data_IF_552369752470
#
_entry.id   IF_552369752470
#
_cell.length_a   1.000
_cell.length_b   1.000
_cell.length_c   1.000
_cell.angle_alpha   90.00
_cell.angle_beta   90.00
_cell.angle_gamma   90.00
#
_symmetry.space_group_name_H-M   'P 1'
#
loop_
_entity.id
_entity.type
_entity.pdbx_description
1 polymer ?
#
# COMPACT_ATOMS: atom_id res chain seq x y z
N UNK A 1 -19.08 -3.15 -8.28
CA UNK A 1 -18.72 -3.06 -6.95
C UNK A 1 -17.15 -4.10 -6.31
N UNK A 2 -16.96 -4.87 -7.22
CA UNK A 2 -15.87 -6.19 -6.75
C UNK A 2 -14.83 -5.43 -7.31
N UNK A 3 -14.52 -3.82 -8.34
CA UNK A 3 -13.17 -3.41 -9.17
C UNK A 3 -13.02 -2.11 -8.16
N UNK A 4 -13.86 -1.55 -7.15
CA UNK A 4 -13.92 -0.10 -6.73
C UNK A 4 -13.20 -0.09 -4.72
N UNK A 5 -13.78 -1.65 -4.46
CA UNK A 5 -12.98 -2.57 -3.38
C UNK A 5 -12.47 -3.84 -3.53
N UNK A 6 -11.09 -3.69 -4.08
CA UNK A 6 -10.83 -5.50 -3.82
C UNK A 6 -10.82 -5.93 -2.80
N UNK A 7 -10.47 -7.42 -2.41
CA UNK A 7 -10.78 -8.22 -1.69
C UNK A 7 -9.26 -8.06 -1.13
N UNK A 8 -9.24 -8.58 0.05
CA UNK A 8 -7.87 -8.47 1.13
C UNK A 8 -6.78 -9.85 0.08
N UNK A 9 -7.89 -11.08 -0.41
CA UNK A 9 -6.99 -11.71 -1.36
C UNK A 9 -6.54 -11.07 -2.43
N UNK A 10 -7.21 -10.07 -3.29
CA UNK A 10 -6.44 -9.23 -4.57
C UNK A 10 -5.43 -8.67 -4.21
N UNK A 11 -5.58 -7.92 -2.79
CA UNK A 11 -4.68 -6.68 -2.55
C UNK A 11 -3.39 -8.37 -1.66
N UNK A 12 -3.35 -8.89 -1.11
CA UNK A 12 -2.43 -9.71 -1.21
C UNK A 12 -1.47 -10.52 -2.00
N UNK A 13 -2.02 -11.14 -3.10
CA UNK A 13 -1.87 -11.26 -4.61
C UNK A 13 -1.16 -10.24 -5.52
N UNK A 14 -1.58 -9.18 -5.15
CA UNK A 14 -0.22 -8.06 -5.89
C UNK A 14 1.25 -7.87 -5.02
N UNK A 15 1.16 -7.99 -3.90
CA UNK A 15 1.58 -7.86 -2.89
C UNK A 15 2.70 -9.04 -2.87
N UNK A 16 2.23 -10.14 -2.95
CA UNK A 16 3.25 -11.59 -3.02
C UNK A 16 3.78 -11.35 -4.54
N UNK A 17 3.22 -11.15 -5.54
CA UNK A 17 3.86 -10.91 -6.66
C UNK A 17 5.33 -9.64 -7.08
N UNK A 18 5.19 -8.46 -6.11
CA UNK A 18 6.20 -7.47 -6.01
C UNK A 18 6.86 -8.18 -4.90
N UNK A 19 6.60 -8.36 -4.08
CA UNK A 19 7.50 -8.87 -3.24
C UNK A 19 8.77 -10.04 -3.40
N UNK A 20 7.90 -10.72 -4.17
CA UNK A 20 8.86 -11.80 -5.20
C UNK A 20 9.60 -11.15 -6.18
N UNK A 21 9.40 -10.35 -6.89
CA UNK A 21 10.04 -9.77 -7.90
C UNK A 21 11.00 -8.83 -7.46
N UNK A 22 11.04 -8.41 -6.34
CA UNK A 22 11.55 -7.45 -5.31
C UNK A 22 12.36 -7.43 -4.07
N UNK A 23 13.11 -8.27 -3.96
CA UNK A 23 13.46 -9.64 -2.47
C UNK A 23 14.11 -8.12 -1.47
N UNK A 24 14.19 -7.14 -1.77
CA UNK A 24 14.48 -5.95 -0.90
C UNK A 24 13.49 -4.85 -0.34
N UNK A 25 12.31 -5.27 -0.38
CA UNK A 25 11.34 -4.62 -0.29
C UNK A 25 10.85 -5.34 1.03
N UNK A 26 10.73 -4.49 2.17
CA UNK A 26 10.17 -4.92 3.63
C UNK A 26 9.55 -3.66 4.14
N UNK A 27 9.07 -2.91 3.77
CA UNK A 27 8.05 -1.78 4.27
C UNK A 27 6.83 -1.76 3.33
N UNK A 28 5.80 -1.93 4.03
CA UNK A 28 4.39 -1.41 2.99
C UNK A 28 3.88 -0.29 4.23
N UNK A 29 3.60 0.40 3.68
CA UNK A 29 2.49 1.80 3.52
C UNK A 29 1.51 1.43 3.20
N UNK A 30 0.63 1.53 3.40
CA UNK A 30 -1.16 1.46 3.93
C UNK A 30 -1.58 3.03 3.50
N UNK A 31 -1.91 3.06 2.27
CA UNK A 31 -2.89 4.88 2.05
C UNK A 31 -4.52 4.01 2.39
N UNK A 32 -4.86 4.64 3.41
CA UNK A 32 -6.82 4.97 3.17
C UNK A 32 -7.13 6.05 3.28
N UNK A 33 -8.63 6.06 3.26
CA UNK A 33 -9.25 7.10 3.89
C UNK A 33 -10.67 6.54 5.06
N UNK A 34 -9.71 5.88 5.77
CA UNK A 34 -10.56 5.28 6.49
C UNK A 34 -10.60 6.85 7.97
N UNK A 35 -12.03 6.84 8.29
CA UNK A 35 -12.88 7.63 9.42
C UNK A 35 -13.18 6.88 10.19
N UNK A 36 -13.04 7.68 11.56
CA UNK A 36 -13.27 6.40 13.24
C UNK A 36 -14.63 5.94 12.93
N UNK A 37 -15.50 6.14 11.89
CA UNK A 37 -17.16 5.70 11.69
C UNK A 37 -17.16 4.31 10.94
N UNK A 38 -15.74 4.13 10.77
CA UNK A 38 -15.41 2.68 9.72
C UNK A 38 -14.38 1.67 10.26
N UNK A 39 -15.15 1.48 11.05
CA UNK A 39 -14.24 0.51 11.88
C UNK A 39 -13.52 -1.15 11.33
N UNK A 40 -14.49 -1.42 10.00
CA UNK A 40 -14.21 -2.20 9.07
C UNK A 40 -12.65 -2.14 8.44
N UNK A 41 -12.26 -0.87 8.19
CA UNK A 41 -11.11 -0.76 7.50
C UNK A 41 -9.79 -1.04 8.53
N UNK A 42 -9.89 -0.91 10.09
CA UNK A 42 -9.19 -0.85 10.77
C UNK A 42 -9.21 -2.34 11.20
N UNK A 43 -9.84 -3.18 10.62
CA UNK A 43 -9.95 -4.71 10.94
C UNK A 43 -9.49 -5.27 9.44
N UNK A 44 -9.65 -5.07 8.22
CA UNK A 44 -8.42 -5.15 7.04
C UNK A 44 -7.25 -4.79 7.25
N UNK A 45 -7.08 -3.57 7.34
CA UNK A 45 -5.17 -3.47 7.65
C UNK A 45 -5.03 -4.30 9.14
N UNK A 46 -5.41 -4.65 9.97
CA UNK A 46 -4.60 -5.60 10.96
C UNK A 46 -4.78 -7.11 10.26
N UNK A 47 -5.77 -7.38 9.60
CA UNK A 47 -5.74 -8.75 8.61
C UNK A 47 -4.31 -8.59 7.80
N UNK A 48 -4.10 -7.84 7.24
CA UNK A 48 -3.40 -7.25 6.32
C UNK A 48 -2.08 -7.48 6.70
N UNK A 49 -1.52 -6.28 7.74
CA UNK A 49 -0.57 -6.51 8.40
C UNK A 49 -0.05 -7.99 9.23
N UNK A 50 -0.97 -8.90 9.60
CA UNK A 50 -0.56 -10.19 10.33
C UNK A 50 -0.32 -10.80 9.08
N UNK A 51 -0.82 -10.61 7.88
CA UNK A 51 -0.75 -11.42 6.75
C UNK A 51 0.86 -11.37 5.84
N UNK A 52 1.20 -10.14 5.89
CA UNK A 52 2.55 -9.75 5.46
C UNK A 52 3.52 -9.88 6.56
N UNK A 53 3.41 -9.80 7.77
CA UNK A 53 4.29 -10.59 8.84
C UNK A 53 4.38 -11.90 9.31
N UNK A 54 3.31 -12.53 9.06
CA UNK A 54 3.40 -14.43 9.10
C UNK A 54 4.68 -14.83 8.58
N UNK A 55 5.25 -15.16 9.33
CA UNK A 55 6.76 -15.99 8.54
C UNK A 55 6.18 -17.47 8.09
N UNK A 56 5.14 -17.85 8.06
CA UNK A 56 4.83 -19.49 7.89
C UNK A 56 4.02 -18.40 6.19
N UNK A 57 3.12 -17.68 6.61
CA UNK A 57 2.59 -17.58 5.22
C UNK A 57 3.73 -16.84 4.04
N UNK A 58 4.47 -16.00 4.32
CA UNK A 58 5.43 -15.59 3.89
C UNK A 58 6.51 -16.83 3.03
N UNK A 59 6.83 -17.77 4.25
CA UNK A 59 7.20 -18.85 3.37
C UNK A 59 6.49 -19.72 2.34
N UNK A 60 5.28 -19.67 2.53
CA UNK A 60 4.33 -20.22 1.40
C UNK A 60 4.31 -19.13 0.23
N UNK A 61 4.30 -18.37 0.37
CA UNK A 61 3.74 -16.79 -0.64
C UNK A 61 4.90 -16.66 -1.59
N UNK A 62 6.84 -17.44 -1.10
CA UNK A 62 7.69 -17.05 -1.71
C UNK A 62 8.22 -16.28 -1.65
N UNK A 63 8.55 -15.49 0.01
CA UNK A 63 9.14 -13.74 -0.24
C UNK A 63 10.76 -14.62 -0.37
N UNK A 64 11.70 -13.81 -1.21
CA UNK A 64 12.65 -14.21 -0.48
C UNK A 64 13.27 -13.25 0.53
N UNK A 65 12.75 -12.18 0.34
CA UNK A 65 13.50 -11.08 1.94
C UNK A 65 13.09 -11.31 3.01
N UNK A 66 12.18 -12.77 2.88
CA UNK A 66 11.34 -12.67 4.29
C UNK A 66 9.99 -11.96 4.62
N UNK A 67 9.68 -11.81 5.93
CA UNK A 67 8.18 -10.97 6.23
C UNK A 67 8.41 -9.43 5.92
N UNK A 68 7.47 -8.43 5.83
CA UNK A 68 7.68 -7.31 5.81
C UNK A 68 8.20 -6.98 7.56
N UNK A 69 8.90 -5.99 7.18
CA UNK A 69 9.70 -5.45 8.74
C UNK A 69 8.81 -4.31 9.31
N UNK A 70 8.34 -3.64 8.62
CA UNK A 70 7.67 -2.47 9.23
C UNK A 70 6.52 -2.28 8.12
N UNK A 71 4.84 -2.01 9.03
CA UNK A 71 4.13 -1.72 8.22
C UNK A 71 2.96 -0.46 8.72
N UNK A 72 3.15 0.57 8.00
CA UNK A 72 2.31 1.65 8.37
C UNK A 72 1.30 2.25 7.83
N UNK A 73 0.77 3.27 8.43
CA UNK A 73 -0.69 3.91 7.36
C UNK A 73 -1.01 4.87 7.63
N UNK A 74 -1.54 5.91 6.50
CA UNK A 74 -2.51 7.08 7.34
C UNK A 74 -2.41 7.51 8.05
N UNK A 75 -2.82 6.58 9.45
CA UNK A 75 -3.37 6.61 10.60
C UNK A 75 -1.74 6.61 11.75
N UNK A 76 -0.98 5.98 11.08
CA UNK A 76 0.13 6.29 11.67
C UNK A 76 1.03 7.78 11.82
N UNK A 77 1.05 8.48 10.33
CA UNK A 77 1.88 9.61 10.15
C UNK A 77 1.46 10.18 11.68
N UNK A 78 2.74 10.57 12.11
CA UNK A 78 3.31 11.91 12.74
C UNK A 78 2.21 13.11 13.03
N UNK A 79 0.82 13.23 12.73
CA UNK A 79 0.64 14.56 12.60
C UNK A 79 -0.12 15.40 14.00
N UNK A 80 -0.12 16.59 13.80
CA UNK A 80 -0.16 17.68 15.11
C UNK A 80 -1.24 18.15 15.00
N UNK A 81 -2.50 18.14 15.98
CA UNK A 81 -3.82 18.86 15.98
C UNK A 81 -4.23 20.03 14.92
N UNK A 82 -4.98 19.77 13.94
CA UNK A 82 -5.35 21.13 12.70
C UNK A 82 -4.43 20.72 11.44
N UNK A 83 -3.62 19.40 11.31
CA UNK A 83 -2.90 19.11 10.22
C UNK A 83 -3.38 17.51 9.69
N UNK A 84 -4.47 17.45 9.87
CA UNK A 84 -5.32 16.46 8.58
C UNK A 84 -5.62 16.43 7.39
N UNK A 85 -5.06 17.70 7.06
CA UNK A 85 -5.42 17.83 5.26
C UNK A 85 -3.92 17.83 4.92
N UNK A 86 -2.67 17.76 5.76
CA UNK A 86 -1.36 17.26 5.29
C UNK A 86 -1.31 15.74 5.16
N UNK A 87 -1.71 15.14 5.96
CA UNK A 87 -2.53 13.47 5.83
C UNK A 87 -2.20 12.68 4.54
N UNK A 88 -2.63 13.67 3.73
CA UNK A 88 -3.28 13.34 2.11
C UNK A 88 -1.79 13.25 1.43
N UNK A 89 -1.15 14.59 1.61
CA UNK A 89 -0.26 15.36 1.06
C UNK A 89 1.13 14.60 1.31
N UNK A 90 1.03 13.94 2.73
CA UNK A 90 2.59 12.78 3.16
C UNK A 90 2.20 11.26 2.33
N UNK A 91 0.72 10.88 2.36
CA UNK A 91 -0.02 9.66 1.47
C UNK A 91 1.02 9.59 0.28
N UNK A 92 0.47 10.69 -0.70
CA UNK A 92 0.67 11.11 -2.13
C UNK A 92 2.11 10.99 -1.98
N UNK A 93 3.22 11.88 -1.51
CA UNK A 93 4.82 11.84 -1.52
C UNK A 93 5.22 10.74 -0.97
N UNK A 94 5.05 9.99 -0.22
CA UNK A 94 5.40 8.52 0.20
C UNK A 94 4.74 7.45 -1.15
N UNK A 95 3.38 7.83 -1.85
CA UNK A 95 3.17 6.65 -2.69
C UNK A 95 3.91 7.28 -3.98
N UNK A 96 4.36 8.38 -4.56
CA UNK A 96 4.93 8.90 -5.53
C UNK A 96 6.80 8.45 -5.23
N UNK A 97 7.11 8.21 -4.39
CA UNK A 97 8.41 7.78 -3.76
C UNK A 97 9.01 6.35 -4.14
N UNK A 98 7.61 5.72 -3.30
CA UNK A 98 8.25 4.38 -3.17
C UNK A 98 8.88 3.75 -4.70
N UNK A 99 9.45 2.45 -4.33
CA UNK A 99 9.60 2.00 -4.99
C UNK A 99 8.38 1.02 -5.85
N UNK A 100 7.49 0.26 -5.34
CA UNK A 100 6.76 -0.26 -6.09
C UNK A 100 5.19 0.81 -5.19
N UNK A 101 4.01 0.99 -6.93
CA UNK A 101 2.95 1.14 -6.25
C UNK A 101 1.80 -0.11 -6.39
N UNK A 102 0.76 0.25 -5.64
CA UNK A 102 -0.34 -0.29 -5.85
C UNK A 102 -1.25 -0.04 -5.31
N UNK A 103 -2.24 0.40 -6.27
CA UNK A 103 -3.57 1.63 -6.62
C UNK A 103 -5.03 0.72 -7.10
N UNK A 104 -5.86 1.60 -6.80
CA UNK A 104 -6.52 1.33 -7.22
C UNK A 104 -7.27 1.69 -8.30
N UNK A 105 -7.49 1.17 -10.02
CA UNK A 105 -7.98 1.72 -11.11
C UNK A 105 -9.08 2.82 -11.28
N UNK A 106 -9.64 2.92 -10.22
CA UNK A 106 -11.28 3.33 -10.24
C UNK A 106 -10.95 4.32 -9.12
N UNK A 107 -10.09 4.83 -8.52
CA UNK A 107 -9.49 6.49 -7.53
C UNK A 107 -9.05 7.42 -8.24
N UNK A 108 -9.58 8.49 -8.37
CA UNK A 108 -9.09 9.70 -8.64
C UNK A 108 -7.78 10.08 -7.61
N UNK A 109 -7.09 9.69 -6.78
CA UNK A 109 -6.27 9.74 -6.34
C UNK A 109 -5.40 9.00 -6.43
N UNK A 110 -5.62 7.77 -6.61
CA UNK A 110 -4.81 6.73 -7.35
C UNK A 110 -4.21 7.55 -8.41
N UNK A 111 -5.49 8.19 -9.61
CA UNK A 111 -4.72 8.77 -11.30
C UNK A 111 -3.92 9.92 -11.05
N UNK A 112 -3.70 10.74 -10.02
CA UNK A 112 -2.74 11.83 -9.73
C UNK A 112 -1.70 11.02 -9.03
N UNK A 113 -1.68 10.20 -8.26
CA UNK A 113 -0.03 9.43 -8.05
C UNK A 113 0.66 8.70 -8.92
N UNK A 114 -0.13 7.99 -10.01
CA UNK A 114 0.40 8.01 -11.21
C UNK A 114 0.96 9.20 -12.44
N UNK A 115 0.31 9.63 -11.96
CA UNK A 115 1.09 11.07 -13.23
C UNK A 115 2.53 11.33 -12.48
N UNK A 116 2.15 11.52 -11.51
CA UNK A 116 2.96 12.44 -10.54
C UNK A 116 4.40 11.22 -10.80
N UNK A 117 4.13 10.14 -10.36
CA UNK A 117 4.90 9.02 -10.43
C UNK A 117 5.86 8.66 -11.95
N UNK A 118 5.05 8.69 -12.85
CA UNK A 118 5.64 9.13 -14.52
C UNK A 118 5.61 9.96 -14.83
N UNK A 119 5.66 11.11 -14.50
CA UNK A 119 6.50 12.49 -14.27
C UNK A 119 8.18 12.22 -13.91
N UNK A 120 7.93 11.51 -12.90
CA UNK A 120 8.90 11.50 -12.57
C UNK A 120 10.23 10.74 -13.33
N UNK A 121 11.65 10.93 -13.65
CA UNK A 121 12.77 10.04 -13.89
C UNK A 121 12.64 8.74 -13.84
N UNK A 122 13.41 7.65 -14.08
CA UNK A 122 13.50 6.55 -14.01
C UNK A 122 12.33 5.78 -13.56
N UNK A 123 10.99 5.89 -13.36
CA UNK A 123 9.92 5.24 -13.32
C UNK A 123 9.70 4.80 -14.43
N UNK A 124 9.15 2.96 -13.53
CA UNK A 124 9.05 2.09 -14.52
C UNK A 124 7.45 1.71 -14.66
N UNK A 125 6.58 1.14 -15.61
CA UNK A 125 5.20 1.08 -15.41
C UNK A 125 5.11 -0.62 -15.07
N UNK A 126 6.23 -1.18 -14.91
CA UNK A 126 6.21 -2.65 -14.18
C UNK A 126 6.11 -2.75 -12.30
N UNK A 127 6.85 -1.64 -11.93
CA UNK A 127 6.70 -1.22 -10.75
C UNK A 127 5.32 -1.19 -10.14
N UNK A 128 4.07 -0.69 -11.15
CA UNK A 128 2.62 -0.41 -11.18
C UNK A 128 1.55 -1.14 -11.06
N UNK A 129 0.83 -1.36 -10.11
CA UNK A 129 -0.17 -2.42 -9.78
C UNK A 129 -1.19 -1.49 -9.82
N UNK A 130 -2.47 -2.04 -11.06
CA UNK A 130 -3.90 -1.34 -10.36
C UNK A 130 -4.63 -2.67 -10.43
N UNK A 131 -5.50 -2.34 -9.21
CA UNK A 131 -6.69 -3.67 -8.97
C UNK A 131 -8.01 -2.78 -9.32
#
# INVERSE_FOLDING_TARGET
MEHCYPSLRRILDAIDAQARANPHVNTLHILHDASWDHPSVYLQYYKLEAAVQDPKRILRAGYKGGPMKTVTHTGSLPLRNGEGDWAVAVDVELARTANIFIGNGYSSLTTQILALRLAREGSRTRDIILL
#
